data_IF_243133785638
#
_entry.id   IF_243133785638
#
_cell.length_a   1.000
_cell.length_b   1.000
_cell.length_c   1.000
_cell.angle_alpha   90.00
_cell.angle_beta   90.00
_cell.angle_gamma   90.00
#
_symmetry.space_group_name_H-M   'P 1'
#
loop_
_entity.id
_entity.type
_entity.pdbx_description
1 polymer ?
#
# COMPACT_ATOMS: atom_id res chain seq x y z
N UNK A 1 -43.41 17.78 0.91
CA UNK A 1 -43.12 16.25 1.52
C UNK A 1 -42.44 15.46 0.75
N UNK A 2 -40.95 14.90 1.45
CA UNK A 2 -40.76 13.37 0.88
C UNK A 2 -41.81 12.76 0.05
N UNK A 3 -41.59 12.01 -1.48
CA UNK A 3 -42.95 11.14 -1.88
C UNK A 3 -42.34 9.57 -0.55
N UNK A 4 -43.00 9.16 -0.52
CA UNK A 4 -43.04 7.66 0.29
C UNK A 4 -41.99 7.17 -0.49
N UNK A 5 -42.80 7.16 -1.71
CA UNK A 5 -41.89 5.92 -3.01
C UNK A 5 -39.99 6.71 -3.28
N UNK A 6 -40.16 7.71 -2.78
CA UNK A 6 -38.66 7.87 -2.86
C UNK A 6 -37.79 7.93 -1.68
N UNK A 7 -38.87 7.97 -0.62
CA UNK A 7 -37.78 7.56 0.38
C UNK A 7 -37.63 6.41 0.30
N UNK A 8 -38.35 5.22 0.20
CA UNK A 8 -38.12 3.45 -0.11
C UNK A 8 -37.66 3.21 -0.78
N UNK A 9 -37.22 4.11 -2.18
CA UNK A 9 -36.06 3.64 -3.20
C UNK A 9 -34.83 4.31 -2.47
N UNK A 10 -35.11 5.09 -1.76
CA UNK A 10 -33.41 5.36 -1.17
C UNK A 10 -33.32 4.57 0.02
N UNK A 11 -33.95 4.12 0.38
CA UNK A 11 -33.62 2.63 1.49
C UNK A 11 -33.47 1.87 0.95
N UNK A 12 -33.54 1.61 -0.50
CA UNK A 12 -33.56 0.15 -0.78
C UNK A 12 -32.02 0.37 -1.65
N UNK A 13 -31.56 1.41 -2.28
CA UNK A 13 -30.15 2.01 -2.72
C UNK A 13 -28.93 1.61 -1.57
N UNK A 14 -29.67 2.77 -0.50
CA UNK A 14 -28.60 2.36 0.62
C UNK A 14 -28.64 0.66 1.17
N UNK A 15 -29.84 0.08 1.17
CA UNK A 15 -29.47 -1.04 1.46
C UNK A 15 -28.17 -2.56 0.94
N UNK A 16 -28.66 -2.12 -0.67
CA UNK A 16 -27.61 -2.63 -1.94
C UNK A 16 -26.15 -2.10 -1.39
N UNK A 17 -25.77 -0.43 -1.12
CA UNK A 17 -24.50 -0.60 -1.33
C UNK A 17 -23.88 -0.93 0.08
N UNK A 18 -24.73 -1.27 0.98
CA UNK A 18 -24.15 -1.77 1.95
C UNK A 18 -23.94 -3.41 1.85
N UNK A 19 -24.81 -3.95 1.12
CA UNK A 19 -24.43 -5.60 0.11
C UNK A 19 -23.11 -5.24 -0.27
N UNK A 20 -22.68 -4.66 -0.91
CA UNK A 20 -21.66 -4.69 -1.60
C UNK A 20 -20.17 -3.65 -0.67
N UNK A 21 -20.19 -2.70 0.01
CA UNK A 21 -19.19 -2.55 1.38
C UNK A 21 -19.11 -3.80 1.87
N UNK A 22 -19.89 -4.25 2.13
CA UNK A 22 -20.16 -5.85 3.01
C UNK A 22 -19.06 -6.84 2.74
N UNK A 23 -19.65 -7.15 1.32
CA UNK A 23 -18.43 -7.74 0.39
C UNK A 23 -17.43 -7.45 -0.01
N UNK A 24 -16.97 -6.46 -0.08
CA UNK A 24 -15.55 -5.81 -0.29
C UNK A 24 -15.06 -5.82 1.07
N UNK A 25 -15.54 -5.72 2.09
CA UNK A 25 -15.03 -5.89 3.52
C UNK A 25 -14.47 -7.38 3.64
N UNK A 26 -15.16 -8.37 3.51
CA UNK A 26 -14.61 -9.82 3.42
C UNK A 26 -13.75 -10.07 2.40
N UNK A 27 -13.96 -9.67 1.03
CA UNK A 27 -12.58 -10.24 0.18
C UNK A 27 -11.31 -9.37 0.62
N UNK A 28 -11.45 -8.01 1.34
CA UNK A 28 -10.36 -7.54 1.83
C UNK A 28 -9.54 -7.94 2.54
N UNK A 29 -10.55 -8.40 3.61
CA UNK A 29 -10.12 -9.31 4.84
C UNK A 29 -9.33 -10.18 4.62
N UNK A 30 -9.82 -11.36 3.47
CA UNK A 30 -9.44 -12.81 3.07
C UNK A 30 -7.86 -12.29 2.46
N UNK A 31 -7.90 -11.54 1.70
CA UNK A 31 -6.86 -10.96 1.31
C UNK A 31 -5.77 -10.56 2.25
N UNK A 32 -6.11 -9.72 3.00
CA UNK A 32 -4.82 -9.53 3.75
C UNK A 32 -4.49 -10.34 4.53
N UNK A 33 -5.58 -11.72 5.32
CA UNK A 33 -4.74 -12.99 5.90
C UNK A 33 -3.71 -13.48 5.00
N UNK A 34 -4.45 -13.67 4.00
CA UNK A 34 -3.14 -14.32 2.62
C UNK A 34 -1.91 -13.49 2.78
N UNK A 35 -1.80 -12.49 2.66
CA UNK A 35 -0.70 -11.60 2.22
C UNK A 35 0.34 -11.72 3.46
N UNK A 36 -0.29 -11.37 4.93
CA UNK A 36 0.64 -11.76 6.18
C UNK A 36 0.88 -13.12 6.23
N UNK A 37 0.16 -14.28 5.66
CA UNK A 37 0.82 -15.83 5.81
C UNK A 37 2.23 -15.43 4.62
N UNK A 38 1.96 -14.87 3.43
CA UNK A 38 3.22 -15.27 2.36
C UNK A 38 4.38 -14.14 2.79
N UNK A 39 4.29 -13.19 3.89
CA UNK A 39 5.25 -12.48 4.73
C UNK A 39 5.93 -13.14 5.72
N UNK A 40 5.19 -14.17 6.44
CA UNK A 40 5.49 -14.94 7.93
C UNK A 40 6.43 -16.05 6.97
N UNK A 41 5.88 -16.57 6.02
CA UNK A 41 6.62 -17.93 4.85
C UNK A 41 7.78 -17.11 4.53
N UNK A 42 8.32 -16.16 3.91
CA UNK A 42 9.47 -15.84 3.26
C UNK A 42 10.26 -15.08 4.43
N UNK A 43 9.80 -14.29 5.03
CA UNK A 43 11.02 -13.08 6.21
C UNK A 43 12.21 -14.35 7.03
N UNK A 44 11.83 -15.61 7.17
CA UNK A 44 13.48 -16.35 7.72
C UNK A 44 14.15 -16.16 6.70
N UNK A 45 13.90 -16.09 5.72
CA UNK A 45 15.25 -16.80 4.62
C UNK A 45 15.53 -15.23 4.01
N UNK A 46 15.39 -13.83 4.30
CA UNK A 46 15.65 -12.63 4.35
C UNK A 46 16.45 -12.50 5.13
N UNK A 47 15.79 -12.83 6.96
CA UNK A 47 16.67 -12.82 7.87
C UNK A 47 17.60 -13.72 7.52
N UNK A 48 17.76 -14.44 7.13
CA UNK A 48 19.54 -15.18 7.04
C UNK A 48 20.20 -14.79 5.84
N UNK A 49 19.31 -14.14 4.53
CA UNK A 49 20.37 -13.00 4.01
C UNK A 49 21.34 -12.27 4.36
N UNK A 50 20.38 -11.25 5.38
CA UNK A 50 21.32 -10.41 6.10
C UNK A 50 22.65 -10.67 6.96
N UNK A 51 21.97 -11.76 7.63
CA UNK A 51 23.07 -12.71 8.59
C UNK A 51 24.30 -12.75 7.71
N UNK A 52 23.53 -13.64 6.70
CA UNK A 52 25.00 -14.46 5.93
C UNK A 52 25.98 -12.90 5.25
N UNK A 53 25.32 -11.89 4.82
CA UNK A 53 25.62 -10.24 4.87
C UNK A 53 26.85 -9.43 5.84
N UNK A 54 26.27 -9.75 6.75
CA UNK A 54 26.68 -9.06 8.33
C UNK A 54 27.69 -10.12 8.61
N UNK A 55 27.36 -11.27 8.53
CA UNK A 55 28.76 -12.28 8.76
C UNK A 55 30.17 -11.93 8.03
N UNK A 56 29.95 -11.62 6.37
CA UNK A 56 31.24 -11.54 5.43
C UNK A 56 31.53 -9.49 5.87
N UNK A 57 30.62 -9.40 6.00
CA UNK A 57 31.34 -7.99 6.28
C UNK A 57 32.03 -7.23 7.37
N UNK A 58 31.61 -8.63 8.47
CA UNK A 58 32.16 -8.43 10.16
C UNK A 58 33.84 -9.03 9.90
N UNK A 59 33.82 -10.14 8.89
CA UNK A 59 35.23 -10.97 8.43
C UNK A 59 35.96 -10.21 8.11
N UNK A 60 35.69 -9.12 6.60
CA UNK A 60 36.27 -8.63 5.66
C UNK A 60 35.64 -7.11 5.64
N UNK A 61 36.32 -6.43 6.79
CA UNK A 61 35.88 -4.86 6.87
C UNK A 61 36.71 -4.29 5.36
N UNK A 62 37.63 -4.41 4.78
CA UNK A 62 38.24 -3.69 3.61
C UNK A 62 37.39 -4.22 2.18
N UNK A 63 36.32 -5.02 2.59
CA UNK A 63 35.32 -5.38 1.15
C UNK A 63 34.98 -4.19 0.79
N UNK A 64 35.53 -3.67 -0.45
CA UNK A 64 34.60 -3.08 -1.04
C UNK A 64 33.30 -3.51 -2.16
N UNK A 65 32.33 -3.32 -2.25
CA UNK A 65 31.29 -3.74 -2.96
C UNK A 65 30.01 -2.41 -3.51
N UNK A 66 29.94 -2.33 -4.81
CA UNK A 66 29.57 -1.53 -5.87
C UNK A 66 27.85 -0.89 -5.25
N UNK A 67 27.35 -1.57 -4.54
CA UNK A 67 26.10 -2.01 -3.69
C UNK A 67 25.86 -1.37 -2.36
N UNK A 68 27.64 -0.98 -1.95
CA UNK A 68 27.96 -0.15 -0.51
C UNK A 68 28.28 0.66 -0.98
N UNK A 69 28.62 1.46 -2.03
CA UNK A 69 29.35 2.62 -2.45
C UNK A 69 28.13 3.97 -2.15
N UNK A 70 28.66 5.03 -1.26
CA UNK A 70 27.39 5.55 -1.17
C UNK A 70 27.95 6.98 -1.86
N UNK A 71 29.00 7.16 -3.02
CA UNK A 71 29.18 8.19 -3.66
C UNK A 71 29.16 9.65 -3.18
N UNK A 72 29.94 9.46 -2.54
CA UNK A 72 29.91 10.67 -1.69
C UNK A 72 30.73 12.40 -2.09
N UNK A 73 31.16 11.79 -3.43
CA UNK A 73 32.27 12.73 -4.49
C UNK A 73 30.82 13.11 -5.32
N UNK A 74 29.92 12.62 -5.26
CA UNK A 74 28.67 13.66 -6.82
C UNK A 74 27.90 14.46 -5.39
N UNK A 75 27.59 15.42 -5.64
CA UNK A 75 27.16 16.81 -4.67
C UNK A 75 25.52 16.54 -4.97
N UNK A 76 25.07 16.65 -3.92
CA UNK A 76 23.45 16.62 -3.80
C UNK A 76 22.33 16.98 -4.90
N UNK A 77 22.62 17.88 -5.72
CA UNK A 77 22.04 18.77 -6.74
C UNK A 77 22.88 17.79 -8.10
N UNK A 78 23.56 17.42 -8.26
CA UNK A 78 23.95 15.98 -9.30
C UNK A 78 23.28 15.19 -9.59
N UNK A 79 22.84 14.32 -7.75
CA UNK A 79 22.73 13.10 -7.54
C UNK A 79 20.99 12.64 -8.08
N UNK A 80 21.36 11.16 -9.08
CA UNK A 80 20.04 10.89 -9.96
C UNK A 80 19.34 9.87 -8.58
N UNK A 81 18.39 10.46 -8.35
CA UNK A 81 17.40 9.16 -7.47
C UNK A 81 16.56 8.74 -7.99
N UNK A 82 16.16 7.42 -7.97
CA UNK A 82 15.47 6.88 -8.42
C UNK A 82 14.45 6.50 -7.11
N UNK A 83 13.29 7.14 -7.49
CA UNK A 83 11.82 6.42 -6.44
C UNK A 83 10.97 5.14 -6.76
N UNK A 84 10.98 4.00 -5.85
CA UNK A 84 10.32 3.18 -6.54
C UNK A 84 8.90 3.39 -5.62
N UNK A 85 7.83 3.65 -6.03
CA UNK A 85 6.39 4.49 -5.45
C UNK A 85 5.45 3.59 -5.52
N UNK A 86 5.12 2.64 -4.20
CA UNK A 86 4.22 1.50 -4.07
C UNK A 86 2.56 2.02 -4.22
N UNK A 87 1.61 2.13 -4.77
CA UNK A 87 0.29 2.44 -4.74
C UNK A 87 -0.35 1.64 -5.47
N UNK A 88 -1.55 1.64 -4.55
CA UNK A 88 -3.15 0.87 -4.96
C UNK A 88 -3.52 0.82 -6.81
N UNK A 89 -4.02 -0.22 -7.65
CA UNK A 89 -4.15 -0.24 -8.48
C UNK A 89 -5.49 0.47 -8.83
N UNK A 90 -6.58 0.24 -7.43
CA UNK A 90 -7.69 0.05 -7.47
C UNK A 90 -8.07 1.36 -6.24
N UNK A 91 -9.35 2.14 -6.14
CA UNK A 91 -9.40 2.93 -5.24
C UNK A 91 -10.66 2.68 -4.09
N UNK A 92 -10.91 3.53 -2.97
CA UNK A 92 -11.56 2.72 -1.77
C UNK A 92 -11.00 2.49 -0.69
N UNK A 93 -9.92 2.38 -0.88
CA UNK A 93 -9.04 2.32 0.32
C UNK A 93 -8.66 3.47 1.28
N UNK A 94 -9.58 4.49 1.60
CA UNK A 94 -9.38 5.55 2.41
C UNK A 94 -8.32 6.28 1.74
N UNK A 95 -7.18 7.16 2.81
CA UNK A 95 -6.23 7.74 3.02
C UNK A 95 -5.22 6.97 2.13
N UNK A 96 -4.80 5.90 1.63
CA UNK A 96 -3.69 5.06 1.43
C UNK A 96 -2.85 5.52 0.61
N UNK A 97 -3.66 5.83 -0.83
CA UNK A 97 -3.01 6.60 -2.19
C UNK A 97 -1.99 7.50 -1.46
N UNK A 98 -3.25 8.76 -0.96
CA UNK A 98 -2.74 9.97 -0.56
C UNK A 98 -1.54 10.09 -0.16
N UNK A 99 -1.55 9.65 1.20
CA UNK A 99 -0.20 9.02 2.31
C UNK A 99 1.12 9.00 1.41
N UNK A 100 0.95 7.93 0.54
CA UNK A 100 1.92 7.97 -0.40
C UNK A 100 3.00 8.88 -1.45
N UNK A 101 1.66 9.33 -2.43
CA UNK A 101 1.78 10.44 -3.20
C UNK A 101 2.16 11.70 -2.27
N UNK A 102 1.84 12.02 -0.42
CA UNK A 102 2.20 13.10 -0.08
C UNK A 102 3.67 12.96 0.16
N UNK A 103 4.20 11.91 0.35
CA UNK A 103 5.64 11.22 0.97
C UNK A 103 6.39 11.37 -0.25
N UNK A 104 5.68 11.06 -1.50
CA UNK A 104 7.11 11.21 -2.47
C UNK A 104 6.99 12.69 -2.54
N UNK A 105 5.84 13.26 -2.66
CA UNK A 105 6.03 14.64 -3.14
C UNK A 105 7.23 15.56 -2.49
N UNK A 106 6.98 15.03 -0.69
CA UNK A 106 8.35 15.58 0.05
C UNK A 106 9.86 14.80 -0.53
N UNK A 107 10.05 14.27 -1.01
CA UNK A 107 11.14 13.28 -1.51
C UNK A 107 11.67 14.37 -2.90
N UNK A 108 10.24 14.27 -3.61
CA UNK A 108 10.79 15.38 -4.99
C UNK A 108 11.22 16.80 -4.84
N UNK A 109 10.54 17.68 -3.65
CA UNK A 109 11.08 18.07 -3.34
C UNK A 109 12.57 18.72 -2.55
N UNK A 110 13.42 17.04 -2.85
CA UNK A 110 14.99 17.44 -2.58
C UNK A 110 15.39 17.75 -3.54
N UNK A 111 16.79 18.21 -3.69
CA UNK A 111 17.99 18.72 -4.44
C UNK A 111 18.04 17.43 -5.17
N UNK A 112 17.92 17.03 -6.60
CA UNK A 112 19.30 16.08 -7.73
C UNK A 112 17.95 16.45 -9.01
N UNK A 113 18.07 15.14 -9.14
CA UNK A 113 17.52 14.68 -10.93
C UNK A 113 16.34 13.54 -10.07
N UNK A 114 15.21 13.71 -10.12
CA UNK A 114 14.55 12.50 -9.86
C UNK A 114 13.83 11.78 -11.10
N UNK A 115 13.81 10.19 -11.03
CA UNK A 115 13.30 9.41 -11.84
C UNK A 115 12.06 8.55 -10.63
N UNK A 116 10.81 8.42 -11.34
CA UNK A 116 9.66 7.47 -10.48
C UNK A 116 9.75 6.21 -11.28
N UNK A 117 9.65 4.89 -10.50
CA UNK A 117 9.14 3.60 -11.02
C UNK A 117 7.91 3.09 -10.05
N UNK A 118 7.00 3.80 -10.83
CA UNK A 118 5.75 3.79 -10.22
C UNK A 118 5.03 2.19 -10.14
N UNK A 119 4.86 1.70 -9.45
CA UNK A 119 4.08 0.55 -9.37
C UNK A 119 2.59 0.69 -9.08
N UNK A 120 1.76 0.15 -9.27
CA UNK A 120 -0.13 0.52 -9.33
C UNK A 120 -0.50 1.57 -9.89
N UNK A 121 -2.21 1.57 -10.61
CA UNK A 121 -2.45 2.69 -11.46
C UNK A 121 -2.77 3.51 -10.89
N UNK A 122 -3.55 4.10 -9.61
CA UNK A 122 -3.39 5.50 -9.15
C UNK A 122 -2.06 5.68 -8.91
N UNK A 123 -1.00 5.66 -8.68
CA UNK A 123 -0.11 6.59 -8.95
C UNK A 123 0.30 6.91 -9.58
N UNK A 124 0.87 6.25 -11.33
CA UNK A 124 0.59 6.45 -12.56
C UNK A 124 -0.32 7.22 -12.75
N UNK A 125 -1.33 7.54 -13.00
CA UNK A 125 -2.65 8.34 -13.46
C UNK A 125 -2.28 9.67 -12.45
N UNK A 126 -1.56 9.33 -11.48
CA UNK A 126 -1.32 10.88 -10.09
C UNK A 126 -0.25 11.59 -10.88
N UNK A 127 0.71 10.82 -11.49
CA UNK A 127 2.60 11.54 -11.49
C UNK A 127 2.46 11.72 -13.15
N UNK A 128 2.03 11.38 -14.19
CA UNK A 128 1.31 11.27 -15.08
C UNK A 128 1.14 13.17 -15.37
N UNK A 129 0.53 13.88 -14.54
CA UNK A 129 -0.09 14.99 -14.96
C UNK A 129 1.00 15.59 -14.25
N UNK A 130 2.31 15.61 -13.73
CA UNK A 130 2.86 16.42 -12.78
C UNK A 130 4.45 16.44 -14.20
N UNK A 131 4.94 17.56 -13.48
CA UNK A 131 6.46 17.85 -14.31
C UNK A 131 7.46 16.53 -13.83
N UNK A 132 7.66 15.81 -13.81
CA UNK A 132 8.87 14.64 -13.23
C UNK A 132 8.63 13.60 -13.77
N UNK A 133 9.76 13.12 -14.15
CA UNK A 133 10.25 11.86 -15.47
C UNK A 133 9.61 10.63 -14.42
N UNK A 134 9.01 10.14 -15.48
CA UNK A 134 8.72 8.74 -15.47
C UNK A 134 8.74 7.75 -16.06
N UNK A 135 9.41 6.79 -15.87
CA UNK A 135 10.01 5.55 -16.46
C UNK A 135 8.88 4.89 -17.14
N UNK A 136 8.24 5.11 -18.08
CA UNK A 136 6.98 4.47 -18.88
C UNK A 136 7.10 3.10 -19.28
N UNK A 137 8.39 2.71 -19.36
CA UNK A 137 8.02 0.96 -19.38
C UNK A 137 7.74 0.26 -18.27
N UNK A 138 8.25 0.81 -16.93
CA UNK A 138 8.02 0.24 -16.05
C UNK A 138 6.69 0.15 -15.38
N UNK A 139 5.68 -0.50 -16.00
CA UNK A 139 4.34 -0.74 -15.85
C UNK A 139 3.85 -1.84 -14.80
N UNK A 140 4.22 -2.46 -13.49
CA UNK A 140 3.93 -3.16 -12.30
C UNK A 140 2.55 -3.06 -12.08
N UNK A 141 1.99 -4.13 -11.54
CA UNK A 141 0.45 -3.57 -10.45
C UNK A 141 0.87 -4.52 -9.05
N UNK A 142 0.36 -3.83 -8.02
CA UNK A 142 0.45 -4.24 -6.75
C UNK A 142 -0.15 -5.39 -6.54
N UNK A 143 -0.99 -5.75 -7.13
CA UNK A 143 -1.79 -7.52 -6.98
C UNK A 143 -1.15 -8.90 -7.07
N UNK A 144 -1.10 -9.52 -6.36
CA UNK A 144 -0.68 -10.69 -6.00
C UNK A 144 0.69 -10.50 -5.94
N UNK A 145 1.62 -10.27 -5.30
CA UNK A 145 3.25 -9.56 -5.09
C UNK A 145 3.62 -11.34 -5.01
N UNK A 146 4.93 -11.56 -6.11
CA UNK A 146 5.20 -12.94 -6.18
C UNK A 146 7.25 -11.98 -6.10
N UNK A 147 7.48 -13.60 -5.95
CA UNK A 147 8.98 -13.03 -6.22
C UNK A 147 10.02 -13.13 -7.41
N UNK A 148 8.76 -13.76 -7.91
CA UNK A 148 9.34 -13.26 -9.89
C UNK A 148 9.45 -11.94 -9.86
N UNK A 149 8.14 -11.33 -9.57
CA UNK A 149 7.50 -9.65 -9.57
C UNK A 149 8.59 -9.24 -8.71
N UNK A 150 9.12 -9.20 -7.87
CA UNK A 150 10.07 -8.21 -6.88
C UNK A 150 11.29 -8.53 -7.68
N UNK A 151 11.50 -9.52 -8.46
CA UNK A 151 12.66 -10.10 -9.29
C UNK A 151 13.00 -8.83 -10.41
N UNK A 152 11.66 -9.11 -11.05
CA UNK A 152 11.61 -8.48 -12.70
C UNK A 152 12.44 -6.89 -12.13
N UNK A 153 10.97 -6.45 -10.83
CA UNK A 153 11.38 -4.95 -10.59
C UNK A 153 13.08 -4.49 -9.87
N UNK A 154 13.38 -5.48 -9.10
CA UNK A 154 14.78 -5.02 -8.67
C UNK A 154 15.95 -5.24 -9.78
N UNK A 155 15.39 -5.96 -10.80
CA UNK A 155 16.47 -6.25 -11.84
C UNK A 155 17.00 -5.18 -13.17
N UNK A 156 15.54 -3.89 -13.09
CA UNK A 156 15.55 -3.04 -13.36
C UNK A 156 16.37 -2.18 -13.00
N UNK A 157 16.45 -1.98 -11.28
CA UNK A 157 16.53 -0.56 -10.97
C UNK A 157 18.08 -1.65 -10.12
N UNK A 158 18.55 -2.48 -10.27
CA UNK A 158 20.08 -2.74 -10.05
C UNK A 158 20.75 -2.40 -11.55
N UNK A 159 20.18 -2.55 -12.66
CA UNK A 159 21.27 -2.41 -13.77
C UNK A 159 21.23 -1.13 -14.03
N UNK A 160 20.42 -0.18 -13.84
CA UNK A 160 20.72 1.31 -13.80
C UNK A 160 21.79 1.48 -12.42
N UNK A 161 21.59 1.17 -11.19
CA UNK A 161 22.68 1.86 -10.34
C UNK A 161 23.92 1.22 -10.61
N UNK A 162 23.98 0.00 -11.07
CA UNK A 162 25.27 -0.58 -11.52
C UNK A 162 26.03 0.63 -13.14
N UNK A 163 24.94 0.92 -14.06
CA UNK A 163 25.17 1.77 -15.17
C UNK A 163 25.49 3.11 -14.67
N UNK A 164 25.30 3.59 -13.28
CA UNK A 164 25.45 5.08 -12.79
C UNK A 164 24.63 5.80 -13.49
N UNK A 165 23.37 5.43 -14.02
CA UNK A 165 22.08 6.06 -14.37
C UNK A 165 21.23 6.41 -12.86
N UNK A 166 21.32 5.70 -12.11
CA UNK A 166 20.86 6.23 -10.37
C UNK A 166 21.87 6.15 -9.50
N UNK A 167 21.87 6.96 -8.97
CA UNK A 167 23.32 7.20 -7.87
C UNK A 167 22.56 7.43 -6.09
N UNK A 168 21.54 6.79 -6.23
CA UNK A 168 20.24 6.66 -4.81
C UNK A 168 18.92 6.23 -5.19
N UNK A 169 18.56 4.92 -4.75
CA UNK A 169 17.08 4.42 -4.69
C UNK A 169 16.27 4.64 -3.14
N UNK A 170 15.17 5.06 -3.60
CA UNK A 170 14.78 4.78 -2.52
C UNK A 170 12.84 4.08 -2.82
N UNK A 171 12.10 3.16 -1.89
CA UNK A 171 11.52 3.07 -1.96
C UNK A 171 10.13 3.79 -0.71
N UNK A 172 9.08 3.82 -1.52
CA UNK A 172 8.34 4.53 -1.29
C UNK A 172 6.70 3.57 -0.88
N UNK A 173 6.37 3.36 0.48
CA UNK A 173 5.40 2.01 0.33
C UNK A 173 4.64 2.46 1.83
N UNK A 174 3.64 1.56 1.90
CA UNK A 174 2.98 1.61 3.44
C UNK A 174 3.04 0.24 4.15
N UNK A 175 3.75 0.37 4.96
CA UNK A 175 3.90 -0.56 6.59
C UNK A 175 3.10 -0.65 7.07
N UNK A 176 2.74 -1.82 7.83
CA UNK A 176 1.58 -2.28 8.76
C UNK A 176 2.84 -2.33 10.30
N UNK A 177 2.11 -1.28 10.58
CA UNK A 177 2.67 -1.04 12.08
C UNK A 177 1.70 -2.46 13.09
N UNK A 178 0.62 -2.19 12.98
CA UNK A 178 -0.03 -3.27 13.46
C UNK A 178 -1.80 -3.80 13.07
N UNK A 179 -2.41 -4.21 13.37
CA UNK A 179 -4.05 -4.33 12.62
C UNK A 179 -4.78 -3.69 12.53
N UNK A 180 -4.32 -2.44 12.81
CA UNK A 180 -5.11 -1.22 12.72
C UNK A 180 -4.17 0.09 11.99
N UNK A 181 -3.05 0.16 12.47
CA UNK A 181 -2.25 1.29 11.73
C UNK A 181 -1.40 1.05 10.98
N UNK A 182 -1.35 1.71 9.74
CA UNK A 182 -0.54 1.86 8.71
C UNK A 182 0.09 2.80 8.12
N UNK A 183 1.57 3.31 7.95
CA UNK A 183 2.26 4.37 8.00
C UNK A 183 2.62 4.21 6.79
N UNK A 184 2.74 5.22 5.66
CA UNK A 184 3.58 5.12 4.37
C UNK A 184 5.09 5.57 4.73
N UNK A 185 5.90 5.14 4.42
CA UNK A 185 7.61 5.00 4.91
C UNK A 185 8.17 5.27 3.75
N UNK A 186 9.51 6.38 3.84
CA UNK A 186 10.74 5.78 2.82
C UNK A 186 11.73 5.23 3.27
N UNK A 187 11.64 4.26 2.78
CA UNK A 187 12.93 3.20 3.04
C UNK A 187 14.09 3.34 1.69
N UNK A 188 15.64 3.41 2.05
CA UNK A 188 16.36 3.92 1.51
C UNK A 188 17.13 2.48 0.99
N UNK A 189 16.92 2.28 -0.77
CA UNK A 189 17.15 0.84 -1.09
C UNK A 189 18.66 0.49 -1.53
N UNK A 190 18.94 1.55 -1.68
CA UNK A 190 20.71 1.68 -2.65
C UNK A 190 20.82 3.22 -2.50
N UNK A 191 22.31 3.40 -2.09
CA UNK A 191 23.12 2.30 -1.88
C UNK A 191 22.79 1.42 -0.60
N UNK A 192 23.46 0.48 0.20
CA UNK A 192 23.25 0.18 1.46
C UNK A 192 24.08 0.68 2.09
N UNK A 193 23.91 0.72 3.53
CA UNK A 193 24.34 1.12 4.44
C UNK A 193 24.82 0.05 5.19
N UNK A 194 26.55 -0.02 5.76
CA UNK A 194 27.20 -1.14 6.35
C UNK A 194 26.42 -1.18 7.92
N UNK A 195 25.93 0.22 8.45
CA UNK A 195 24.88 0.46 10.01
C UNK A 195 23.90 -0.85 9.46
N UNK A 196 23.58 -0.84 8.65
CA UNK A 196 22.16 -2.25 8.85
C UNK A 196 22.32 -3.45 9.11
N UNK A 197 23.59 -3.89 8.83
CA UNK A 197 24.56 -5.26 9.05
C UNK A 197 24.90 -5.76 10.48
N UNK A 198 25.47 -3.97 10.97
CA UNK A 198 26.09 -3.95 12.53
C UNK A 198 25.42 -4.87 13.36
N UNK A 199 24.24 -5.11 13.55
CA UNK A 199 23.32 -4.63 15.01
C UNK A 199 22.70 -6.73 15.13
N UNK A 200 23.13 -7.59 14.41
CA UNK A 200 22.45 -9.02 14.79
C UNK A 200 23.34 -9.46 15.73
N UNK A 201 22.53 -9.82 16.67
CA UNK A 201 23.03 -9.94 18.39
C UNK A 201 23.19 -11.52 17.91
N UNK A 202 24.79 -12.22 17.26
CA UNK A 202 24.88 -13.40 17.05
C UNK A 202 25.26 -14.25 18.46
N UNK A 203 25.53 -15.41 18.75
CA UNK A 203 26.08 -15.92 20.03
C UNK A 203 27.32 -15.99 19.93
N UNK A 204 27.88 -15.53 21.42
CA UNK A 204 29.43 -15.68 21.52
C UNK A 204 29.92 -16.52 20.54
N UNK A 205 29.65 -17.86 20.56
CA UNK A 205 30.55 -18.55 19.92
C UNK A 205 31.00 -18.45 18.50
N UNK A 206 30.15 -17.30 17.62
CA UNK A 206 30.67 -17.09 16.32
C UNK A 206 31.65 -16.02 16.19
N UNK A 207 32.05 -15.43 17.03
CA UNK A 207 33.51 -14.75 16.65
C UNK A 207 34.47 -15.11 16.34
N UNK A 208 34.93 -16.33 16.82
CA UNK A 208 35.94 -16.96 16.14
C UNK A 208 36.08 -18.00 14.55
N UNK A 209 35.07 -17.84 14.42
CA UNK A 209 35.04 -19.07 12.99
C UNK A 209 35.72 -18.66 11.52
N UNK A 210 36.50 -19.13 11.20
CA UNK A 210 37.45 -18.98 10.08
C UNK A 210 36.12 -19.14 8.78
N UNK A 211 36.22 -17.93 8.09
CA UNK A 211 34.97 -18.18 6.50
C UNK A 211 35.72 -18.24 5.99
N UNK A 212 35.47 -19.73 4.77
CA UNK A 212 36.09 -19.92 3.61
C UNK A 212 35.07 -19.31 2.58
N UNK A 213 35.16 -18.62 1.54
CA UNK A 213 34.41 -17.93 0.38
C UNK A 213 34.78 -18.39 -0.33
N UNK A 214 33.98 -19.50 -0.96
CA UNK A 214 34.58 -20.31 -2.60
C UNK A 214 33.22 -19.41 -3.69
N UNK A 215 33.68 -19.14 -4.81
CA UNK A 215 34.93 -19.05 -5.42
C UNK A 215 35.94 -17.58 -4.45
N UNK A 216 35.22 -16.90 -4.52
CA UNK A 216 36.11 -15.47 -3.51
C UNK A 216 34.57 -14.55 -2.98
N UNK A 217 35.31 -13.81 -1.80
CA UNK A 217 34.28 -13.31 -1.14
C UNK A 217 33.86 -12.46 -1.99
N UNK A 218 33.61 -11.60 -3.10
CA UNK A 218 33.13 -10.69 -3.86
C UNK A 218 32.39 -11.47 -4.93
N UNK A 219 32.45 -12.79 -5.34
CA UNK A 219 31.75 -13.50 -6.05
C UNK A 219 30.14 -13.66 -5.54
N UNK A 220 30.71 -14.46 -4.09
CA UNK A 220 29.82 -14.34 -2.94
C UNK A 220 28.45 -13.24 -2.48
N UNK A 221 29.57 -12.46 -2.47
CA UNK A 221 27.94 -10.78 -2.50
C UNK A 221 28.04 -10.66 -3.55
N UNK A 222 28.12 -10.55 -4.89
CA UNK A 222 27.69 -10.23 -6.14
C UNK A 222 26.00 -11.50 -6.33
N UNK A 223 26.19 -12.39 -5.54
CA UNK A 223 24.86 -13.40 -5.72
C UNK A 223 23.89 -13.15 -4.53
N UNK A 224 24.27 -12.74 -3.59
CA UNK A 224 23.77 -12.74 -2.13
C UNK A 224 22.96 -11.34 -2.11
N UNK A 225 24.06 -10.33 -2.37
CA UNK A 225 23.44 -8.96 -2.27
C UNK A 225 22.06 -8.42 -3.16
N UNK A 226 22.09 -9.24 -4.30
CA UNK A 226 21.25 -8.78 -5.27
C UNK A 226 19.77 -9.57 -4.60
N UNK A 227 20.13 -10.98 -4.16
CA UNK A 227 18.66 -11.68 -3.58
C UNK A 227 18.38 -10.74 -2.39
N UNK A 228 19.11 -10.60 -1.69
CA UNK A 228 18.68 -9.58 -0.44
C UNK A 228 17.84 -8.66 -0.87
N UNK A 229 18.21 -7.91 -1.92
CA UNK A 229 17.87 -6.48 -2.32
C UNK A 229 16.45 -7.01 -3.00
N UNK A 230 15.82 -8.47 -3.78
CA UNK A 230 14.99 -8.45 -4.36
C UNK A 230 14.33 -9.14 -3.08
N UNK A 231 14.31 -9.38 -2.06
CA UNK A 231 13.61 -9.78 -0.72
C UNK A 231 13.29 -8.51 -0.49
N UNK A 232 13.65 -7.29 -0.21
CA UNK A 232 13.40 -5.87 0.51
C UNK A 232 12.61 -5.71 -0.42
N UNK A 233 12.18 -5.68 -1.91
CA UNK A 233 11.55 -5.17 -2.65
C UNK A 233 10.36 -6.00 -2.15
N UNK A 234 10.58 -7.42 -2.50
CA UNK A 234 9.24 -8.17 -2.07
C UNK A 234 8.41 -8.20 -1.17
N UNK A 235 9.27 -7.61 0.30
CA UNK A 235 9.00 -7.05 1.45
C UNK A 235 7.67 -5.77 1.21
N UNK A 236 8.80 -4.92 1.20
CA UNK A 236 7.42 -3.41 0.59
C UNK A 236 6.59 -4.13 -0.24
N UNK A 237 6.44 -5.30 -1.59
CA UNK A 237 4.93 -5.37 -2.15
C UNK A 237 4.05 -5.86 -1.57
N UNK A 238 4.55 -6.69 -0.19
CA UNK A 238 3.78 -7.61 0.10
C UNK A 238 3.14 -6.62 1.19
N UNK A 239 3.99 -5.74 1.90
CA UNK A 239 3.39 -5.00 2.83
C UNK A 239 2.30 -3.75 2.58
N UNK A 240 2.77 -3.05 1.26
CA UNK A 240 1.87 -2.34 0.59
C UNK A 240 0.66 -2.93 0.10
N UNK A 241 0.80 -4.12 -0.09
CA UNK A 241 -0.99 -4.92 -0.45
C UNK A 241 -1.48 -5.44 0.55
N UNK A 242 -1.00 -5.77 1.58
CA UNK A 242 -1.47 -5.84 3.06
C UNK A 242 -2.09 -4.65 3.34
N UNK A 243 -1.51 -3.55 3.78
CA UNK A 243 -1.91 -2.10 3.81
C UNK A 243 -3.22 -1.43 3.30
N UNK A 244 -2.78 -1.85 1.82
CA UNK A 244 -3.82 -1.65 0.62
C UNK A 244 -4.89 -1.98 1.13
N UNK A 245 -5.05 -3.71 1.36
CA UNK A 245 -6.43 -4.17 1.99
C UNK A 245 -6.83 -3.96 3.43
N UNK A 246 -5.94 -3.37 4.43
CA UNK A 246 -6.30 -3.10 5.72
C UNK A 246 -7.04 -1.72 5.44
N UNK A 247 -6.48 -0.65 4.64
CA UNK A 247 -7.59 0.60 4.47
C UNK A 247 -8.83 0.29 3.65
N UNK A 248 -8.77 -0.66 2.93
CA UNK A 248 -10.10 -0.50 2.22
C UNK A 248 -10.88 -1.44 3.02
N UNK A 249 -10.18 -2.40 4.03
CA UNK A 249 -11.45 -3.29 4.83
C UNK A 249 -11.83 -1.97 5.75
N UNK A 250 -11.11 -1.43 6.28
CA UNK A 250 -11.55 -0.10 7.55
C UNK A 250 -12.49 0.68 6.59
N UNK A 251 -11.88 1.15 5.48
CA UNK A 251 -13.00 2.21 5.00
C UNK A 251 -14.24 1.26 4.70
N UNK A 252 -14.27 -0.12 4.09
CA UNK A 252 -15.61 -0.83 3.98
C UNK A 252 -16.40 -1.20 5.10
N UNK A 253 -15.71 -0.95 6.46
CA UNK A 253 -16.61 -0.89 7.63
C UNK A 253 -16.87 0.12 8.05
N UNK A 254 -16.41 1.18 7.54
CA UNK A 254 -17.45 2.57 8.20
C UNK A 254 -18.31 2.75 7.40
N UNK A 255 -18.11 2.89 6.22
CA UNK A 255 -19.32 2.87 4.65
C UNK A 255 -20.87 1.96 5.53
N UNK A 256 -20.20 1.03 5.57
CA UNK A 256 -21.39 -0.21 6.17
C UNK A 256 -21.86 -0.06 7.29
N UNK A 257 -20.99 0.60 9.03
CA UNK A 257 -21.90 1.33 9.51
C UNK A 257 -22.59 1.84 9.75
N UNK A 258 -22.34 3.65 9.33
CA UNK A 258 -22.45 4.61 8.26
C UNK A 258 -24.39 4.19 7.55
N UNK A 259 -24.34 3.09 6.95
CA UNK A 259 -25.17 3.02 5.87
C UNK A 259 -26.31 2.22 6.61
N UNK A 260 -26.03 1.69 7.44
CA UNK A 260 -27.07 1.30 8.76
C UNK A 260 -27.74 2.11 9.53
N UNK A 261 -26.96 3.08 9.84
CA UNK A 261 -27.26 4.28 10.48
C UNK A 261 -28.38 5.22 9.37
N UNK A 262 -28.25 5.27 8.42
CA UNK A 262 -28.85 6.30 7.76
C UNK A 262 -30.19 5.33 7.33
N UNK A 263 -30.15 4.12 6.85
CA UNK A 263 -31.16 2.81 6.97
C UNK A 263 -32.15 3.42 8.53
N UNK A 264 -31.60 3.70 9.29
CA UNK A 264 -32.89 3.47 10.68
C UNK A 264 -33.46 5.03 10.20
N UNK A 265 -32.43 6.14 10.10
CA UNK A 265 -33.03 7.41 9.87
C UNK A 265 -34.13 7.77 8.89
N UNK A 266 -33.62 7.00 7.51
CA UNK A 266 -34.90 6.57 6.71
C UNK A 266 -36.12 5.68 6.67
N UNK A 267 -35.97 4.98 7.55
CA UNK A 267 -37.14 3.91 8.53
C UNK A 267 -38.09 4.59 8.66
N UNK A 268 -37.75 5.82 9.72
CA UNK A 268 -38.44 6.43 10.68
C UNK A 268 -38.98 7.57 9.86
N UNK A 269 -38.42 8.41 8.95
CA UNK A 269 -38.74 9.45 7.98
C UNK A 269 -40.24 8.73 7.30
N UNK A 270 -40.01 7.26 6.84
CA UNK A 270 -40.54 6.49 5.79
C UNK A 270 -42.23 6.29 6.88
N UNK A 271 -41.95 5.88 7.68
CA UNK A 271 -43.04 5.14 8.90
C UNK A 271 -43.71 6.55 8.98
N UNK A 272 -43.20 8.19 9.67
CA UNK A 272 -43.50 9.50 9.51
C UNK A 272 -44.78 9.68 8.39
N UNK A 273 -44.06 9.32 7.40
CA UNK A 273 -44.79 9.99 5.91
C UNK A 273 -46.08 9.16 5.46
N UNK A 274 -45.59 8.03 6.05
CA UNK A 274 -46.54 6.93 5.96
C UNK A 274 -48.19 6.96 6.84
N UNK A 275 -47.96 7.27 7.86
CA UNK A 275 -48.51 7.98 8.99
C UNK A 275 -49.30 9.08 8.68
N UNK A 276 -48.80 9.80 7.85
CA UNK A 276 -49.37 11.26 7.64
C UNK A 276 -50.27 10.84 6.44
N UNK A 277 -49.35 10.38 5.47
CA UNK A 277 -50.63 9.06 4.47
C UNK A 277 -51.78 9.19 4.48
N UNK A 278 -52.09 8.02 5.60
CA UNK A 278 -52.98 7.12 5.69
C UNK A 278 -53.81 8.36 6.88
N UNK A 279 -53.35 9.05 7.64
CA UNK A 279 -54.07 10.29 8.04
C UNK A 279 -55.27 11.10 7.47
N UNK A 280 -54.07 11.36 6.49
CA UNK A 280 -54.67 12.15 5.29
C UNK A 280 -56.19 11.33 4.60
N UNK A 281 -55.99 10.69 3.98
CA UNK A 281 -56.65 9.81 3.25
C UNK A 281 -57.77 9.52 4.18
N UNK A 282 -57.63 8.95 5.74
CA UNK A 282 -59.10 8.96 6.10
C UNK A 282 -59.61 10.42 6.72
N UNK A 283 -58.94 11.18 6.76
CA UNK A 283 -59.76 12.30 7.00
C UNK A 283 -60.49 12.70 5.58
N UNK A 284 -59.44 13.27 4.44
CA UNK A 284 -60.57 13.48 2.68
C UNK A 284 -61.62 12.06 2.94
N UNK A 285 -61.76 11.09 2.79
CA UNK A 285 -63.08 10.48 3.53
C UNK A 285 -63.86 10.07 4.19
N UNK A 286 -63.94 10.70 5.48
CA UNK A 286 -64.35 11.44 6.12
C UNK A 286 -64.99 12.38 5.75
N UNK A 287 -64.46 13.44 5.53
CA UNK A 287 -64.91 14.68 4.64
C UNK A 287 -65.82 14.21 3.87
N UNK A 288 -65.42 13.84 3.05
CA UNK A 288 -66.26 13.10 1.94
C UNK A 288 -67.71 12.99 2.22
N UNK A 289 -67.39 11.84 2.80
CA UNK A 289 -68.98 10.92 3.62
C UNK A 289 -69.82 12.35 4.58
N UNK A 290 -69.14 13.11 5.14
CA UNK A 290 -70.10 14.62 6.19
C UNK A 290 -70.49 15.54 5.05
N UNK A 291 -69.79 15.79 3.75
CA UNK A 291 -70.35 16.58 2.83
C UNK A 291 -71.56 15.72 1.97
N UNK A 292 -71.68 14.49 1.68
CA UNK A 292 -72.57 13.66 1.27
C UNK A 292 -74.05 13.71 1.95
N UNK A 293 -73.64 13.21 3.56
CA UNK A 293 -74.85 13.48 4.31
C UNK A 293 -75.39 14.60 4.57
N UNK A 294 -74.96 15.97 4.28
CA UNK A 294 -75.42 17.06 4.22
C UNK A 294 -76.01 17.76 3.20
N UNK A 295 -76.12 16.96 2.13
CA UNK A 295 -76.36 17.08 0.83
C UNK A 295 -78.32 16.53 0.50
N UNK A 296 -78.16 15.18 1.25
CA UNK A 296 -79.07 14.58 1.40
C UNK A 296 -80.21 15.44 2.64
#
# INVERSE_FOLDING_TARGET
>A
MANIREIQSRINSVKDTMKITNAMYMISSSKLTQARKKLADTEPYFYALQGEISRILRHMPELHHSYFNQREEIPAEERKIGSIVITADKGLAGAYNHNIVKLEEEILAKPGQHELFIVGELGRHYFAKRDVEIDTNFKYTVQRPTMHRARDISGVILEQFRNRELDEVYVVYTRMENSVQAEAEVMKLLPLERSDFGEMKMPLNMYREEIELNPSPMAVMNSIVPSYINGMIYGCLVEAYASEHNARMMAMKSATDSAQELIKELSILYNRARQAAITQEITEVCSGARAQQKKS
#
